data_IF_071607643156
#
_entry.id   IF_071607643156
#
_cell.length_a   1.000
_cell.length_b   1.000
_cell.length_c   1.000
_cell.angle_alpha   90.00
_cell.angle_beta   90.00
_cell.angle_gamma   90.00
#
_symmetry.space_group_name_H-M   'P 1'
#
loop_
_entity.id
_entity.type
_entity.pdbx_description
1 polymer ?
#
# COMPACT_ATOMS: atom_id res chain seq x y z
N UNK A 1 -14.45 13.90 0.09
CA UNK A 1 -14.13 15.63 -0.21
C UNK A 1 -14.86 16.45 -0.39
N UNK A 2 -15.89 16.09 -0.86
CA UNK A 2 -17.08 16.65 -1.37
C UNK A 2 -17.46 17.86 0.10
N UNK A 3 -17.76 17.68 0.96
CA UNK A 3 -18.22 17.93 1.99
C UNK A 3 -17.01 18.81 2.81
N UNK A 4 -15.94 18.40 2.74
CA UNK A 4 -15.12 19.10 3.25
C UNK A 4 -14.40 20.06 2.34
N UNK A 5 -14.87 20.31 0.74
CA UNK A 5 -14.74 21.53 0.16
C UNK A 5 -15.76 22.39 0.20
N UNK A 6 -17.23 21.79 0.51
CA UNK A 6 -17.79 22.51 0.46
C UNK A 6 -18.15 23.77 1.79
N UNK A 7 -17.44 23.18 2.77
CA UNK A 7 -17.75 23.38 3.96
C UNK A 7 -16.14 24.58 4.12
N UNK A 8 -15.20 24.63 3.34
CA UNK A 8 -14.14 25.05 3.22
C UNK A 8 -14.74 26.61 2.45
N UNK A 9 -15.59 26.25 1.11
CA UNK A 9 -16.37 27.19 0.44
C UNK A 9 -17.28 28.61 1.22
N UNK A 10 -17.99 28.01 2.19
CA UNK A 10 -18.59 28.95 2.89
C UNK A 10 -17.79 29.50 3.89
N UNK A 11 -16.81 29.08 4.50
CA UNK A 11 -15.53 29.27 5.93
C UNK A 11 -14.37 29.95 4.62
N UNK A 12 -13.85 30.71 4.76
CA UNK A 12 -12.75 31.05 3.16
C UNK A 12 -11.68 31.00 4.64
N UNK A 13 -10.37 30.57 4.32
CA UNK A 13 -9.57 30.17 5.29
C UNK A 13 -9.15 29.12 6.18
N UNK A 14 -10.38 28.34 6.36
CA UNK A 14 -10.30 27.32 7.40
C UNK A 14 -9.29 26.06 6.46
N UNK A 15 -8.73 25.62 6.80
CA UNK A 15 -7.68 24.65 6.44
C UNK A 15 -7.99 23.23 6.76
N UNK A 16 -8.23 21.99 5.43
CA UNK A 16 -8.95 21.11 5.32
C UNK A 16 -8.76 20.31 6.96
N UNK A 17 -7.38 20.70 7.92
CA UNK A 17 -6.97 19.60 8.63
C UNK A 17 -7.71 20.51 10.37
N UNK A 18 -8.20 21.33 10.20
CA UNK A 18 -8.56 22.08 11.51
C UNK A 18 -9.97 21.75 11.10
N UNK A 19 -10.51 20.86 9.86
CA UNK A 19 -11.74 20.52 10.15
C UNK A 19 -12.31 19.10 10.42
N UNK A 20 -12.99 18.68 11.82
CA UNK A 20 -14.05 17.02 11.97
C UNK A 20 -14.61 16.73 11.07
N UNK A 21 -14.57 15.39 10.86
CA UNK A 21 -15.74 14.97 9.75
C UNK A 21 -16.41 13.74 11.39
N UNK A 22 -17.66 14.19 10.91
CA UNK A 22 -18.39 13.34 11.52
C UNK A 22 -18.80 11.97 10.38
N UNK A 23 -18.74 10.61 11.43
CA UNK A 23 -19.28 9.36 10.97
C UNK A 23 -19.93 8.81 12.09
N UNK A 24 -21.13 8.86 11.18
CA UNK A 24 -22.46 7.98 11.56
C UNK A 24 -22.44 7.23 12.30
N UNK A 25 -22.86 6.65 13.98
CA UNK A 25 -23.07 5.59 14.03
C UNK A 25 -21.26 5.53 15.50
N UNK A 26 -20.22 6.53 14.46
CA UNK A 26 -18.94 6.12 15.00
C UNK A 26 -18.44 7.63 15.94
N UNK A 27 -18.68 8.66 15.24
CA UNK A 27 -18.42 9.95 16.25
C UNK A 27 -17.81 10.67 15.23
N UNK A 28 -17.33 11.72 15.95
CA UNK A 28 -16.48 13.42 15.61
C UNK A 28 -14.87 12.63 15.70
N UNK A 29 -14.46 13.28 14.42
CA UNK A 29 -12.72 12.95 14.42
C UNK A 29 -12.14 13.95 13.34
N UNK A 30 -11.34 14.24 14.42
CA UNK A 30 -10.20 15.55 13.25
C UNK A 30 -9.74 15.21 12.01
N UNK A 31 -9.61 15.80 10.76
CA UNK A 31 -9.29 15.03 9.62
C UNK A 31 -8.02 14.61 9.86
N UNK A 32 -7.04 15.00 10.34
CA UNK A 32 -5.97 14.71 10.79
C UNK A 32 -5.73 13.11 11.73
N UNK A 33 -6.55 13.01 12.02
CA UNK A 33 -6.34 11.40 12.83
C UNK A 33 -7.51 10.66 11.78
N UNK A 34 -8.32 10.99 10.76
CA UNK A 34 -8.83 10.25 9.72
C UNK A 34 -7.45 10.20 8.83
N UNK A 35 -6.60 11.17 8.43
CA UNK A 35 -5.58 10.80 7.55
C UNK A 35 -4.24 9.93 8.32
N UNK A 36 -4.17 10.09 9.21
CA UNK A 36 -3.46 9.28 10.02
C UNK A 36 -3.77 7.37 10.41
N UNK A 37 -5.17 7.80 10.56
CA UNK A 37 -6.05 5.91 10.30
C UNK A 37 -5.50 5.57 8.67
N UNK A 38 -5.85 6.28 7.69
CA UNK A 38 -5.52 5.89 5.88
C UNK A 38 -4.33 5.83 5.74
N UNK A 39 -3.27 6.38 6.24
CA UNK A 39 -1.94 6.44 6.00
C UNK A 39 -1.69 4.62 7.10
N UNK A 40 -2.25 4.59 7.96
CA UNK A 40 -1.66 3.32 8.91
C UNK A 40 -2.47 1.99 7.77
N UNK A 41 -3.48 2.05 7.62
CA UNK A 41 -4.43 1.34 6.76
C UNK A 41 -3.91 0.76 5.76
N UNK A 42 -2.93 1.75 5.09
CA UNK A 42 -2.30 1.68 3.99
C UNK A 42 -0.82 0.67 4.14
N UNK A 43 -0.54 0.80 5.00
CA UNK A 43 0.57 0.29 5.62
C UNK A 43 0.59 -1.16 5.86
N UNK A 44 -0.68 -1.18 6.37
CA UNK A 44 -1.15 -2.91 6.66
C UNK A 44 -1.21 -3.39 5.67
N UNK A 45 -1.76 -2.99 4.58
CA UNK A 45 -2.19 -3.72 3.26
C UNK A 45 -0.87 -3.82 2.53
N UNK A 46 0.34 -2.99 2.83
CA UNK A 46 1.50 -3.82 1.96
C UNK A 46 2.11 -4.39 2.88
N UNK A 47 2.29 -4.94 4.34
CA UNK A 47 2.59 -5.35 4.88
C UNK A 47 2.18 -7.15 4.77
N UNK A 48 0.83 -6.81 4.20
CA UNK A 48 -0.31 -8.21 4.26
C UNK A 48 0.69 -8.42 2.37
N UNK A 49 0.60 -7.55 1.86
CA UNK A 49 1.42 -8.01 0.53
C UNK A 49 2.50 -8.85 0.72
N UNK A 50 3.40 -7.76 1.04
CA UNK A 50 4.65 -8.09 0.97
C UNK A 50 4.82 -9.74 1.73
N UNK A 51 3.96 -10.36 3.01
CA UNK A 51 3.42 -11.54 3.76
C UNK A 51 3.06 -12.53 2.59
N UNK A 52 1.96 -12.15 1.54
CA UNK A 52 1.56 -12.73 0.19
C UNK A 52 2.94 -13.39 -0.04
N UNK A 53 3.63 -12.30 -0.32
CA UNK A 53 4.59 -12.52 -1.77
C UNK A 53 5.71 -13.51 -1.26
N UNK A 54 6.24 -13.28 0.01
CA UNK A 54 7.37 -14.17 0.60
C UNK A 54 6.66 -15.88 0.45
N UNK A 55 5.11 -15.86 0.64
CA UNK A 55 4.54 -17.28 1.03
C UNK A 55 4.53 -17.91 -0.19
N UNK A 56 4.46 -16.75 -1.61
CA UNK A 56 4.71 -17.33 -2.77
C UNK A 56 6.08 -17.82 -3.03
N UNK A 57 6.83 -16.73 -2.99
CA UNK A 57 8.03 -17.33 -3.34
C UNK A 57 8.39 -18.81 -2.47
N UNK A 58 8.52 -19.01 -1.26
CA UNK A 58 8.77 -20.30 -0.78
C UNK A 58 8.12 -21.38 -1.07
N UNK A 59 6.90 -21.31 -1.67
CA UNK A 59 6.20 -22.37 -3.13
C UNK A 59 6.62 -22.47 -4.20
N UNK A 60 7.48 -21.18 -4.51
CA UNK A 60 7.82 -21.29 -5.88
C UNK A 60 9.10 -22.75 -6.35
N UNK A 61 8.88 -23.55 -7.17
CA UNK A 61 9.91 -24.90 -7.31
C UNK A 61 10.93 -24.22 -8.89
N UNK A 62 11.46 -22.58 -8.22
CA UNK A 62 12.29 -22.84 -9.77
C UNK A 62 12.70 -24.02 -10.34
N UNK A 63 13.15 -24.74 -9.73
CA UNK A 63 13.64 -26.52 -10.47
C UNK A 63 12.72 -26.70 -11.71
N UNK A 64 11.13 -26.24 -11.74
CA UNK A 64 10.16 -26.63 -12.53
C UNK A 64 10.14 -25.34 -13.71
N UNK A 65 10.76 -24.11 -13.11
CA UNK A 65 10.53 -22.57 -14.06
C UNK A 65 11.73 -22.64 -15.35
N UNK A 66 12.79 -23.79 -14.54
CA UNK A 66 14.20 -24.01 -15.80
C UNK A 66 12.90 -23.79 -17.58
N UNK A 67 13.75 -23.13 -18.15
CA UNK A 67 13.46 -23.18 -19.77
C UNK A 67 14.64 -23.21 -20.13
N UNK A 68 15.29 -24.16 -22.04
CA UNK A 68 16.08 -23.82 -22.02
C UNK A 68 16.78 -23.12 -22.75
N UNK A 69 15.83 -21.64 -22.91
CA UNK A 69 15.76 -20.26 -23.40
C UNK A 69 16.25 -19.10 -22.39
N UNK A 70 16.44 -19.71 -21.06
CA UNK A 70 16.73 -18.52 -19.99
C UNK A 70 16.98 -19.31 -18.78
N UNK A 71 17.77 -18.79 -17.92
CA UNK A 71 18.29 -19.58 -16.33
C UNK A 71 17.57 -18.70 -15.72
N UNK A 72 16.70 -19.07 -15.19
CA UNK A 72 15.66 -18.53 -13.63
C UNK A 72 16.69 -19.13 -12.46
N UNK A 73 16.82 -18.40 -11.97
CA UNK A 73 17.85 -18.39 -10.26
C UNK A 73 17.21 -17.69 -9.42
N UNK A 74 16.67 -18.37 -7.85
CA UNK A 74 16.89 -17.73 -6.71
C UNK A 74 17.61 -16.14 -6.58
N UNK A 75 16.77 -15.31 -6.37
CA UNK A 75 17.59 -13.82 -5.90
C UNK A 75 17.63 -14.58 -4.31
N UNK A 76 18.62 -14.66 -3.85
CA UNK A 76 18.77 -14.85 -2.06
C UNK A 76 18.50 -13.47 -1.45
N UNK A 77 18.51 -12.21 -1.94
CA UNK A 77 18.39 -11.18 -1.47
C UNK A 77 16.85 -10.47 -1.41
N UNK A 78 16.23 -10.98 -2.15
CA UNK A 78 15.11 -10.32 -2.66
C UNK A 78 13.80 -10.95 -1.54
N UNK A 79 14.14 -11.92 -0.82
CA UNK A 79 13.38 -11.97 0.27
C UNK A 79 13.97 -10.37 1.70
N UNK A 80 15.01 -10.26 1.84
CA UNK A 80 15.48 -9.69 2.35
C UNK A 80 15.16 -7.75 1.72
N UNK A 81 15.29 -7.83 0.37
CA UNK A 81 14.84 -6.46 -0.22
C UNK A 81 13.36 -6.27 -0.21
N UNK A 82 12.63 -7.14 -0.10
CA UNK A 82 11.15 -7.12 0.07
C UNK A 82 10.78 -6.52 1.58
N UNK A 83 11.20 -6.94 2.60
CA UNK A 83 11.34 -6.50 3.79
C UNK A 83 11.99 -5.02 3.97
N UNK A 84 12.51 -4.69 3.24
CA UNK A 84 13.18 -3.20 3.69
C UNK A 84 12.69 -2.11 2.76
N UNK A 85 11.55 -2.79 2.32
CA UNK A 85 10.36 -1.60 1.90
C UNK A 85 10.10 -0.62 2.52
N UNK A 86 10.28 0.41 2.39
CA UNK A 86 10.08 1.42 3.23
C UNK A 86 7.91 1.65 2.84
N UNK A 87 7.35 0.43 3.78
CA UNK A 87 6.04 0.71 3.89
C UNK A 87 5.33 1.58 3.61
N UNK A 88 5.75 2.89 3.37
CA UNK A 88 5.39 4.41 3.24
C UNK A 88 5.68 5.38 2.08
N UNK A 89 6.79 4.58 0.96
CA UNK A 89 7.36 5.21 -0.18
C UNK A 89 6.70 5.09 -1.16
N UNK A 90 6.92 5.83 -2.34
CA UNK A 90 6.06 6.01 -3.38
C UNK A 90 6.27 4.63 -3.99
N UNK A 91 7.39 4.02 -3.73
CA UNK A 91 7.85 3.02 -4.44
C UNK A 91 6.78 1.37 -4.35
N UNK A 92 6.26 1.50 -3.72
CA UNK A 92 4.82 0.67 -2.77
C UNK A 92 4.19 0.89 -3.85
N UNK A 93 3.80 1.37 -5.23
CA UNK A 93 2.73 1.65 -6.71
C UNK A 93 3.76 0.54 -7.53
N UNK A 94 5.28 0.80 -7.60
CA UNK A 94 5.59 -0.49 -8.35
C UNK A 94 5.58 -1.92 -8.22
N UNK A 95 5.43 -2.28 -7.18
CA UNK A 95 5.18 -3.50 -6.28
C UNK A 95 3.89 -4.19 -7.07
N UNK A 96 2.56 -2.98 -7.18
CA UNK A 96 1.72 -3.62 -7.80
C UNK A 96 1.31 -4.01 -9.18
N UNK A 97 2.81 -2.81 -10.07
CA UNK A 97 3.14 -3.43 -11.47
C UNK A 97 3.69 -4.44 -11.96
N UNK A 98 4.22 -4.76 -10.76
CA UNK A 98 5.32 -6.32 -10.84
C UNK A 98 4.20 -7.65 -10.67
N UNK A 99 2.97 -7.15 -9.98
CA UNK A 99 2.36 -8.53 -9.97
C UNK A 99 1.16 -8.62 -11.08
N UNK A 100 1.22 -7.16 -11.85
CA UNK A 100 -0.04 -7.50 -13.00
C UNK A 100 1.07 -7.85 -14.03
N UNK A 101 2.69 -7.99 -14.30
CA UNK A 101 3.13 -8.12 -15.52
C UNK A 101 3.59 -10.01 -15.29
N UNK A 102 3.10 -10.28 -14.38
CA UNK A 102 3.52 -11.91 -13.98
C UNK A 102 2.43 -12.88 -13.75
N UNK A 103 0.83 -12.33 -14.43
CA UNK A 103 -0.31 -12.88 -14.39
C UNK A 103 -0.87 -13.53 -16.46
N UNK A 104 0.12 -13.11 -17.20
CA UNK A 104 0.40 -13.51 -18.64
C UNK A 104 1.69 -14.80 -18.99
#
# INVERSE_FOLDING_TARGET
MANVSAYQRKHPGVRELDIALEILGVGVFANSTIALMKKWHRACDVLKQIEKTLKWLKQLEFSRLANPSFAVEEDPELPEKLRAIEILSTEVHSLSLLFSMVIY
#
